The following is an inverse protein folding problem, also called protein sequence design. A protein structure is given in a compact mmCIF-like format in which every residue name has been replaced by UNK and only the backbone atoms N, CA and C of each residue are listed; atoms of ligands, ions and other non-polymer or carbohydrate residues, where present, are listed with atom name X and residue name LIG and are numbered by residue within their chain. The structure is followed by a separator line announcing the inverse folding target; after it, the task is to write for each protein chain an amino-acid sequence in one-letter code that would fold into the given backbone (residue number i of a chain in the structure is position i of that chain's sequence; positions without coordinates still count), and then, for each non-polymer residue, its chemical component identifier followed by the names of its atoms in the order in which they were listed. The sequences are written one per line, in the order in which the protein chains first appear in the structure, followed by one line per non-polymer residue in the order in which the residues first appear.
data_IF_575528662917
#
_entry.id   IF_575528662917
#
_cell.length_a   1.000
_cell.length_b   1.000
_cell.length_c   1.000
_cell.angle_alpha   90.00
_cell.angle_beta   90.00
_cell.angle_gamma   90.00
#
_symmetry.space_group_name_H-M   'P 1'
#
loop_
_entity.id
_entity.type
_entity.pdbx_description
1 polymer ?
#
# COMPACT_ATOMS: atom_id res chain seq x y z
N UNK A 1 -9.02 -1.65 -51.39
CA UNK A 1 -8.07 -1.34 -50.79
C UNK A 1 -7.77 -0.91 -49.51
N UNK A 2 -7.30 -1.62 -48.48
CA UNK A 2 -7.06 -1.52 -47.32
C UNK A 2 -6.15 -2.40 -46.40
N UNK A 3 -5.15 -2.46 -46.73
CA UNK A 3 -3.73 -2.89 -45.77
C UNK A 3 -2.44 -1.96 -45.63
N UNK A 4 -2.78 -0.86 -45.55
CA UNK A 4 -1.26 0.12 -44.87
C UNK A 4 -1.57 0.77 -43.84
N UNK A 5 -1.94 0.46 -42.61
CA UNK A 5 -2.01 1.05 -41.29
C UNK A 5 -1.44 0.22 -40.61
N UNK A 6 -1.28 -1.27 -40.36
CA UNK A 6 -0.22 -2.03 -39.15
C UNK A 6 1.28 -1.82 -39.55
N UNK A 7 1.26 -1.53 -40.54
CA UNK A 7 2.97 -1.86 -40.52
C UNK A 7 4.27 -0.13 -39.90
N UNK A 8 2.78 0.91 -39.79
CA UNK A 8 3.70 2.08 -39.65
C UNK A 8 4.49 1.65 -38.03
N UNK A 9 3.88 1.16 -37.00
CA UNK A 9 4.38 1.17 -35.65
C UNK A 9 5.43 -0.20 -35.46
N UNK A 10 5.33 -1.29 -36.57
CA UNK A 10 6.90 -1.71 -36.49
C UNK A 10 7.90 -1.39 -37.16
N UNK A 11 7.39 -0.60 -38.44
CA UNK A 11 8.70 0.69 -38.95
C UNK A 11 9.31 1.12 -38.08
N UNK A 12 8.46 1.92 -37.28
CA UNK A 12 9.17 3.15 -36.41
C UNK A 12 9.52 2.67 -35.33
N UNK A 13 9.40 1.36 -34.75
CA UNK A 13 10.57 0.47 -33.93
C UNK A 13 11.30 0.07 -34.49
N UNK A 14 11.30 -0.56 -35.86
CA UNK A 14 13.06 -0.84 -36.57
C UNK A 14 13.73 0.40 -36.80
N UNK A 15 13.12 1.89 -37.09
CA UNK A 15 14.24 2.37 -37.05
C UNK A 15 14.76 3.51 -35.94
N UNK A 16 14.02 3.32 -34.77
CA UNK A 16 14.89 3.40 -33.44
C UNK A 16 15.71 2.86 -33.30
N UNK A 17 15.34 1.48 -33.56
CA UNK A 17 16.51 0.76 -33.36
C UNK A 17 17.80 0.94 -33.90
N UNK A 18 17.98 1.20 -35.21
CA UNK A 18 19.02 1.46 -36.33
C UNK A 18 19.46 2.56 -36.14
N UNK A 19 18.81 3.46 -35.78
CA UNK A 19 19.43 5.01 -34.73
C UNK A 19 19.93 4.77 -33.90
N UNK A 20 20.03 4.04 -33.07
CA UNK A 20 20.57 3.57 -31.64
C UNK A 20 21.48 2.78 -31.45
N UNK A 21 21.60 1.84 -32.99
CA UNK A 21 22.38 1.21 -32.74
C UNK A 21 23.90 1.72 -33.41
N UNK A 22 24.35 2.94 -34.21
CA UNK A 22 25.46 3.87 -34.49
C UNK A 22 25.89 4.17 -33.19
N UNK A 23 25.13 4.95 -32.20
CA UNK A 23 25.38 5.74 -31.03
C UNK A 23 26.47 4.57 -30.15
N UNK A 24 26.24 3.23 -30.54
CA UNK A 24 26.61 2.48 -29.17
C UNK A 24 28.12 2.12 -30.20
N UNK A 25 28.32 2.36 -31.54
CA UNK A 25 29.44 1.89 -31.86
C UNK A 25 30.22 3.10 -32.11
N UNK A 26 30.02 4.25 -32.07
CA UNK A 26 30.95 5.42 -32.60
C UNK A 26 31.77 5.80 -31.32
N UNK A 27 31.50 5.37 -30.03
CA UNK A 27 32.15 5.44 -28.63
C UNK A 27 33.24 4.23 -28.04
N UNK A 28 33.63 3.12 -29.47
CA UNK A 28 34.51 2.19 -29.14
C UNK A 28 35.78 2.36 -30.52
N UNK A 29 36.24 3.50 -29.95
CA UNK A 29 37.63 3.22 -30.80
C UNK A 29 38.75 2.75 -29.55
N UNK A 30 39.36 2.02 -30.69
CA UNK A 30 40.25 0.88 -30.36
C UNK A 30 41.16 0.84 -29.21
N UNK A 31 40.89 -0.28 -28.49
CA UNK A 31 41.92 -1.10 -27.59
C UNK A 31 42.12 -2.60 -27.75
N UNK A 32 43.37 -3.01 -27.71
CA UNK A 32 43.80 -4.37 -28.28
C UNK A 32 43.00 -5.05 -27.67
N UNK A 33 42.45 -7.13 -28.66
CA UNK A 33 42.20 -7.84 -27.94
C UNK A 33 42.51 -8.64 -26.66
N UNK A 34 41.35 -8.21 -25.58
CA UNK A 34 41.62 -8.86 -24.42
C UNK A 34 40.80 -10.18 -24.30
N UNK A 35 41.52 -11.43 -23.67
CA UNK A 35 40.97 -12.83 -23.27
C UNK A 35 39.62 -12.32 -23.40
N UNK A 36 38.54 -13.66 -23.51
CA UNK A 36 37.67 -13.90 -23.25
C UNK A 36 37.23 -14.12 -21.78
N UNK A 37 37.02 -12.96 -21.08
CA UNK A 37 36.35 -13.02 -19.73
C UNK A 37 35.32 -14.44 -19.39
N UNK A 38 35.49 -15.15 -18.28
CA UNK A 38 34.80 -16.05 -18.38
C UNK A 38 33.05 -16.19 -18.11
N UNK A 39 32.46 -16.42 -18.48
CA UNK A 39 31.12 -15.79 -18.89
C UNK A 39 30.60 -16.35 -17.62
N UNK A 40 30.40 -14.87 -16.51
CA UNK A 40 29.59 -15.04 -15.11
C UNK A 40 28.27 -16.08 -15.02
N UNK A 41 28.19 -17.15 -14.54
CA UNK A 41 26.94 -18.02 -14.85
C UNK A 41 26.31 -17.20 -14.02
N UNK A 42 25.16 -16.43 -14.78
CA UNK A 42 23.53 -15.99 -14.22
C UNK A 42 23.62 -16.75 -13.09
N UNK A 43 23.29 -16.43 -11.35
CA UNK A 43 23.64 -16.93 -10.36
C UNK A 43 21.58 -17.83 -11.06
N UNK A 44 21.46 -19.37 -10.18
CA UNK A 44 20.13 -19.92 -10.82
C UNK A 44 19.43 -19.01 -10.49
N UNK A 45 17.94 -18.61 -11.26
CA UNK A 45 17.42 -17.65 -11.18
C UNK A 45 16.41 -18.40 -9.89
N UNK A 46 16.78 -17.69 -8.71
CA UNK A 46 15.94 -17.98 -7.78
C UNK A 46 14.00 -18.66 -7.77
N UNK A 47 13.48 -19.18 -7.79
CA UNK A 47 12.46 -19.72 -7.91
C UNK A 47 11.22 -18.76 -7.42
N UNK A 48 10.39 -18.04 -7.81
CA UNK A 48 9.43 -17.00 -6.97
C UNK A 48 8.99 -17.56 -5.97
N UNK A 49 9.35 -17.56 -4.69
CA UNK A 49 8.63 -18.09 -3.96
C UNK A 49 7.99 -17.15 -2.72
N UNK A 50 6.69 -18.19 -2.46
CA UNK A 50 5.48 -17.42 -1.73
C UNK A 50 5.97 -16.74 -0.38
N UNK A 51 7.18 -17.61 0.55
CA UNK A 51 7.58 -17.40 1.11
C UNK A 51 8.69 -16.00 1.32
N UNK A 52 9.19 -15.97 -0.09
CA UNK A 52 10.14 -15.34 -0.31
C UNK A 52 9.19 -13.93 -0.32
N UNK A 53 8.01 -14.05 -1.25
CA UNK A 53 6.96 -12.60 -1.38
C UNK A 53 6.84 -12.25 0.11
N UNK A 54 6.96 -12.91 1.19
CA UNK A 54 6.30 -12.76 2.50
C UNK A 54 7.28 -12.20 3.21
N UNK A 55 8.67 -12.50 3.38
CA UNK A 55 9.68 -11.67 3.89
C UNK A 55 10.16 -10.68 3.37
N UNK A 56 10.44 -10.82 1.73
CA UNK A 56 10.31 -9.30 0.87
C UNK A 56 9.37 -7.75 1.19
N UNK A 57 8.14 -8.51 1.89
CA UNK A 57 7.13 -7.44 2.27
C UNK A 57 7.48 -6.60 2.92
N UNK A 58 8.17 -7.17 4.22
CA UNK A 58 8.48 -6.87 5.63
C UNK A 58 9.41 -5.67 4.62
N UNK A 59 9.74 -3.97 5.29
CA UNK A 59 10.62 -2.63 5.25
C UNK A 59 11.14 -2.96 6.65
N UNK A 60 12.16 -2.44 6.52
CA UNK A 60 12.87 -1.52 8.14
C UNK A 60 11.97 -0.08 8.69
N UNK A 61 11.42 0.27 9.87
CA UNK A 61 11.05 1.39 9.91
C UNK A 61 11.94 2.53 9.88
N UNK A 62 12.03 3.51 9.04
CA UNK A 62 12.97 4.72 9.23
C UNK A 62 12.25 5.40 9.78
N UNK A 63 12.62 5.96 10.91
CA UNK A 63 11.66 6.65 12.01
C UNK A 63 12.25 8.25 11.40
N UNK A 64 13.16 8.59 11.45
CA UNK A 64 13.45 10.12 11.04
C UNK A 64 13.15 10.35 9.62
N UNK A 65 13.44 9.47 8.74
CA UNK A 65 12.44 10.26 7.52
C UNK A 65 11.18 10.38 7.20
N UNK A 66 10.98 9.21 7.85
CA UNK A 66 9.38 9.16 8.06
C UNK A 66 8.73 10.57 8.98
N UNK A 67 8.86 10.60 9.86
CA UNK A 67 8.46 11.84 10.62
C UNK A 67 9.07 13.33 9.92
N UNK A 68 10.11 13.25 9.12
CA UNK A 68 10.73 14.49 8.01
C UNK A 68 10.00 14.41 6.90
N UNK A 69 8.89 14.04 6.48
CA UNK A 69 8.24 14.15 5.44
C UNK A 69 6.62 13.60 5.84
N UNK A 70 6.07 13.58 6.82
CA UNK A 70 4.73 13.70 8.06
C UNK A 70 3.99 14.86 7.51
N UNK A 71 4.39 15.86 7.26
CA UNK A 71 3.66 17.40 6.26
C UNK A 71 2.69 16.57 4.94
N UNK A 72 3.67 16.27 4.49
CA UNK A 72 3.38 15.47 2.80
C UNK A 72 2.66 14.32 2.72
N UNK A 73 2.78 13.56 4.26
CA UNK A 73 1.56 12.33 4.16
C UNK A 73 0.61 13.09 4.75
N UNK A 74 0.31 13.70 4.97
CA UNK A 74 -1.13 14.28 5.66
C UNK A 74 -2.07 14.50 4.87
N UNK A 75 -1.15 15.29 3.62
CA UNK A 75 -2.05 15.57 2.49
C UNK A 75 -2.00 14.54 1.41
N UNK A 76 -2.22 13.24 1.59
CA UNK A 76 -2.70 12.10 0.65
C UNK A 76 -4.23 11.99 0.90
N UNK A 77 -4.40 11.77 -0.36
CA UNK A 77 -5.55 11.52 -0.64
C UNK A 77 -6.33 9.80 0.77
N UNK A 78 -5.39 8.76 1.11
CA UNK A 78 -5.79 7.95 2.30
C UNK A 78 -6.26 8.19 3.33
N UNK A 79 -4.98 9.17 3.53
CA UNK A 79 -4.72 10.18 4.91
C UNK A 79 -6.28 10.87 5.35
N UNK A 80 -6.43 11.79 4.06
CA UNK A 80 -7.95 12.50 4.08
C UNK A 80 -9.35 11.71 4.10
N UNK A 81 -9.49 10.15 3.33
CA UNK A 81 -10.11 9.97 3.16
C UNK A 81 -10.31 9.37 4.88
N UNK A 82 -9.57 8.69 5.33
CA UNK A 82 -9.68 7.77 6.57
C UNK A 82 -10.04 8.94 7.92
N UNK A 83 -9.49 10.48 7.94
CA UNK A 83 -9.78 11.35 8.25
C UNK A 83 -11.19 11.72 8.57
N UNK A 84 -11.80 12.17 6.82
CA UNK A 84 -13.07 12.06 6.72
C UNK A 84 -14.08 10.91 7.12
N UNK A 85 -13.72 9.93 7.22
CA UNK A 85 -14.20 8.63 7.77
C UNK A 85 -14.37 9.07 9.07
N UNK A 86 -13.44 9.45 9.82
CA UNK A 86 -13.02 9.72 11.67
C UNK A 86 -14.71 10.81 11.92
N UNK A 87 -13.88 11.79 11.27
CA UNK A 87 -15.23 12.75 11.20
C UNK A 87 -16.85 12.58 11.12
N UNK A 88 -16.87 11.91 9.89
CA UNK A 88 -18.00 11.85 9.24
C UNK A 88 -18.91 10.46 10.08
N UNK A 89 -17.80 9.67 10.85
CA UNK A 89 -18.70 8.87 12.29
C UNK A 89 -19.54 9.48 13.02
N UNK A 90 -18.66 10.08 13.54
CA UNK A 90 -18.82 10.99 14.86
C UNK A 90 -20.34 11.97 14.87
N UNK A 91 -19.98 13.17 13.11
CA UNK A 91 -20.68 13.79 12.82
C UNK A 91 -22.39 12.88 12.72
N UNK A 92 -22.71 11.50 11.77
CA UNK A 92 -23.54 10.91 11.38
C UNK A 92 -24.83 10.40 12.94
N UNK A 93 -23.31 9.71 13.86
CA UNK A 93 -24.17 9.43 15.41
C UNK A 93 -25.15 10.63 16.28
N UNK A 94 -24.56 11.79 16.15
CA UNK A 94 -24.59 13.17 16.30
C UNK A 94 -26.17 13.58 15.82
N UNK A 95 -26.08 13.49 14.35
CA UNK A 95 -27.10 13.95 13.29
C UNK A 95 -28.56 13.32 13.41
N UNK A 96 -27.99 11.54 13.69
CA UNK A 96 -29.42 10.80 13.68
C UNK A 96 -29.13 9.51 14.76
N UNK A 97 -29.22 9.86 16.38
CA UNK A 97 -29.24 9.46 17.01
C UNK A 97 -29.94 8.00 17.48
N UNK A 98 -29.56 7.10 17.61
CA UNK A 98 -30.44 5.68 17.83
C UNK A 98 -30.72 4.93 16.10
N UNK A 99 -30.63 5.54 15.35
CA UNK A 99 -30.20 4.97 14.10
C UNK A 99 -28.97 3.82 13.82
N UNK A 100 -29.81 3.09 13.41
CA UNK A 100 -28.91 1.89 13.51
C UNK A 100 -28.06 1.48 12.58
N UNK A 101 -27.68 2.22 11.64
CA UNK A 101 -26.43 2.66 10.12
C UNK A 101 -25.60 4.02 10.89
N UNK A 102 -25.96 4.42 11.42
CA UNK A 102 -25.08 5.98 12.39
C UNK A 102 -24.49 5.15 12.94
N UNK A 103 -25.13 4.40 14.24
CA UNK A 103 -24.50 3.41 15.25
C UNK A 103 -23.39 2.43 14.42
N UNK A 104 -23.73 1.98 13.80
CA UNK A 104 -22.80 0.72 12.86
C UNK A 104 -21.73 1.62 12.36
N UNK A 105 -22.21 2.63 11.90
CA UNK A 105 -20.68 3.52 10.56
C UNK A 105 -20.04 4.23 12.01
N UNK A 106 -20.67 4.60 13.23
CA UNK A 106 -19.95 5.38 14.37
C UNK A 106 -19.19 3.97 15.39
N UNK A 107 -19.47 2.96 15.09
CA UNK A 107 -18.73 1.56 15.73
C UNK A 107 -17.19 1.13 14.85
N UNK A 108 -17.80 1.27 13.93
CA UNK A 108 -16.88 0.63 12.61
C UNK A 108 -15.75 2.05 12.38
N UNK A 109 -16.06 3.63 12.41
CA UNK A 109 -15.02 4.21 12.24
C UNK A 109 -14.30 5.41 13.58
N UNK A 110 -15.09 4.78 14.68
CA UNK A 110 -14.41 5.96 15.08
C UNK A 110 -14.33 5.30 17.17
N UNK A 111 -14.98 4.10 17.01
CA UNK A 111 -15.20 3.43 18.44
C UNK A 111 -13.64 2.67 18.29
N UNK A 112 -12.99 2.88 19.58
CA UNK A 112 -11.54 2.29 19.47
C UNK A 112 -11.11 0.72 19.44
N UNK A 113 -10.78 0.68 18.59
CA UNK A 113 -9.62 0.93 17.32
C UNK A 113 -10.84 0.99 16.03
N UNK A 114 -10.94 2.37 15.56
CA UNK A 114 -11.25 2.50 14.25
C UNK A 114 -10.92 1.70 13.19
N UNK A 115 -11.30 0.87 13.57
CA UNK A 115 -10.71 -0.15 12.10
C UNK A 115 -10.79 0.04 10.92
N UNK A 116 -11.48 0.81 10.45
CA UNK A 116 -12.11 0.99 9.06
C UNK A 116 -11.28 2.18 8.62
N UNK A 117 -11.30 3.76 9.22
CA UNK A 117 -10.54 4.24 8.78
C UNK A 117 -8.60 3.79 8.99
N UNK A 118 -8.33 3.36 10.06
CA UNK A 118 -7.19 2.76 9.89
C UNK A 118 -6.33 1.81 9.42
N UNK A 119 -7.35 0.73 8.39
CA UNK A 119 -7.44 -0.35 7.84
C UNK A 119 -7.06 0.58 6.03
N UNK A 120 -7.89 1.62 5.56
CA UNK A 120 -7.65 2.70 4.77
C UNK A 120 -6.15 2.72 4.53
N UNK A 121 -6.01 3.92 5.82
CA UNK A 121 -4.88 4.58 5.86
C UNK A 121 -3.52 3.75 5.95
N UNK A 122 -3.19 2.95 6.33
CA UNK A 122 -2.57 1.64 6.59
C UNK A 122 -2.24 0.94 4.39
N UNK A 123 -3.70 0.77 4.41
CA UNK A 123 -3.38 0.00 3.45
C UNK A 123 -3.32 1.09 1.41
N UNK A 124 -3.18 2.57 1.63
CA UNK A 124 -2.98 3.27 0.43
C UNK A 124 -1.84 4.23 1.08
N UNK A 125 -0.98 4.03 2.31
CA UNK A 125 0.33 4.65 2.53
C UNK A 125 1.06 4.29 1.72
N UNK A 126 1.76 5.26 0.84
CA UNK A 126 3.06 4.78 0.22
C UNK A 126 3.89 4.94 0.98
N UNK A 127 4.46 5.19 2.36
CA UNK A 127 5.21 5.28 3.15
C UNK A 127 5.00 5.61 4.38
N UNK A 128 5.81 5.56 5.58
CA UNK A 128 5.13 4.85 7.02
C UNK A 128 4.13 4.39 7.81
N UNK A 129 3.46 3.60 7.67
CA UNK A 129 1.92 3.10 7.18
C UNK A 129 1.57 3.09 8.94
N UNK A 130 2.79 2.54 9.79
CA UNK A 130 2.36 2.64 11.28
C UNK A 130 2.56 4.26 11.47
N UNK A 131 3.12 4.94 10.81
CA UNK A 131 2.96 6.24 11.87
C UNK A 131 1.69 7.08 11.32
N UNK A 132 1.25 6.91 10.07
CA UNK A 132 -0.16 7.03 10.02
C UNK A 132 -1.07 6.62 10.62
N UNK A 133 -1.32 5.16 10.72
CA UNK A 133 -2.08 4.22 11.91
C UNK A 133 -1.71 5.26 12.96
N UNK A 134 -0.96 5.56 13.79
CA UNK A 134 -0.92 5.85 14.90
C UNK A 134 -1.51 7.33 15.38
N UNK A 135 -1.58 8.43 13.83
CA UNK A 135 -2.03 9.59 13.67
C UNK A 135 -3.34 9.72 13.52
N UNK A 136 -4.14 8.60 12.87
CA UNK A 136 -5.37 8.05 12.86
C UNK A 136 -5.92 7.68 14.34
N UNK A 137 -5.29 6.69 14.84
CA UNK A 137 -6.10 5.96 16.34
C UNK A 137 -5.63 7.49 17.28
N UNK A 138 -4.47 8.13 17.50
CA UNK A 138 -5.20 9.06 18.19
C UNK A 138 -5.87 10.32 18.17
N UNK A 139 -6.35 10.62 16.96
CA UNK A 139 -7.41 11.47 16.47
C UNK A 139 -8.39 11.12 16.38
N UNK A 140 -8.79 9.38 16.69
CA UNK A 140 -9.89 8.82 16.52
C UNK A 140 -10.36 8.84 18.24
N UNK A 141 -9.21 8.06 19.04
CA UNK A 141 -9.04 8.35 20.67
C UNK A 141 -9.96 9.88 21.14
N UNK A 142 -8.60 10.98 20.21
CA UNK A 142 -9.52 12.28 20.49
C UNK A 142 -11.06 12.57 20.23
N UNK A 143 -11.76 12.11 19.13
CA UNK A 143 -13.08 11.76 18.80
C UNK A 143 -13.76 11.26 19.46
N UNK A 144 -13.20 10.14 19.93
CA UNK A 144 -14.39 9.42 20.88
C UNK A 144 -14.34 9.71 22.34
N UNK A 145 -12.56 10.59 22.97
CA UNK A 145 -12.99 11.34 23.81
C UNK A 145 -14.25 12.48 23.90
N UNK A 146 -13.89 13.19 22.66
CA UNK A 146 -15.15 14.21 22.66
C UNK A 146 -16.68 13.41 22.47
N UNK A 147 -16.92 12.64 22.34
CA UNK A 147 -17.70 12.07 21.92
C UNK A 147 -18.87 11.82 23.64
N UNK A 148 -17.79 11.07 24.64
CA UNK A 148 -17.76 10.35 25.24
C UNK A 148 -18.60 11.41 26.43
N UNK A 149 -17.86 12.91 26.44
CA UNK A 149 -17.46 13.67 27.47
C UNK A 149 -18.79 14.78 26.93
N UNK A 150 -18.87 15.30 25.40
CA UNK A 150 -20.16 16.39 24.90
C UNK A 150 -20.91 15.56 24.25
N UNK A 151 -21.05 14.37 23.76
CA UNK A 151 -22.31 14.04 23.50
C UNK A 151 -23.37 12.93 23.74
N UNK A 152 -22.52 12.01 24.40
CA UNK A 152 -22.95 10.60 24.91
C UNK A 152 -24.02 11.01 26.28
N UNK A 153 -23.22 12.01 27.30
CA UNK A 153 -24.47 12.29 28.17
C UNK A 153 -25.54 12.73 27.35
N UNK A 154 -25.57 13.60 26.62
CA UNK A 154 -26.92 14.09 26.03
C UNK A 154 -27.37 13.09 25.01
N UNK A 155 -27.02 11.75 25.15
CA UNK A 155 -28.34 11.00 24.10
C UNK A 155 -28.66 10.09 25.24
N UNK A 156 -28.41 9.85 26.67
CA UNK A 156 -29.07 8.76 27.43
C UNK A 156 -30.13 9.65 28.42
N UNK A 157 -31.22 8.72 28.63
CA UNK A 157 -32.04 9.04 30.02
C UNK A 157 -31.10 9.11 31.13
N UNK A 158 -30.18 7.80 31.06
CA UNK A 158 -29.81 7.73 32.29
C UNK A 158 -28.61 8.66 32.38
N UNK A 159 -28.10 8.94 33.60
CA UNK A 159 -26.85 9.73 33.98
C UNK A 159 -26.04 8.62 33.73
N UNK A 160 -24.58 9.19 32.82
CA UNK A 160 -23.42 8.36 32.84
C UNK A 160 -22.94 8.96 34.17
N UNK A 161 -21.92 7.93 34.80
CA UNK A 161 -20.95 7.69 36.03
C UNK A 161 -19.52 8.13 35.37
N UNK A 162 -19.39 9.73 35.77
CA UNK A 162 -18.21 10.11 35.37
C UNK A 162 -16.96 9.19 36.07
N UNK A 163 -16.95 8.42 36.33
CA UNK A 163 -15.57 7.27 36.72
C UNK A 163 -15.79 6.73 35.65
N UNK A 164 -17.36 5.94 34.81
CA UNK A 164 -17.31 5.28 33.94
C UNK A 164 -16.99 5.80 32.21
N UNK A 165 -16.68 7.46 32.67
CA UNK A 165 -16.64 8.09 31.69
C UNK A 165 -14.72 7.98 31.19
N UNK A 166 -14.64 8.28 32.68
CA UNK A 166 -13.01 7.98 32.49
C UNK A 166 -12.45 6.46 32.23
N UNK A 167 -13.03 5.51 32.46
CA UNK A 167 -12.66 3.99 32.30
C UNK A 167 -12.57 3.85 30.94
N UNK A 168 -13.52 4.34 30.29
CA UNK A 168 -13.80 4.42 28.59
C UNK A 168 -12.78 4.96 27.91
N UNK A 169 -12.72 6.58 27.89
CA UNK A 169 -11.37 6.97 27.54
C UNK A 169 -10.35 6.46 27.70
N UNK A 170 -9.63 6.22 29.35
CA UNK A 170 -8.38 5.48 29.51
C UNK A 170 -8.51 4.27 28.79
N UNK A 171 -9.20 3.12 28.54
CA UNK A 171 -9.11 2.26 27.46
C UNK A 171 -8.92 2.46 26.12
N UNK A 172 -9.81 3.18 25.46
CA UNK A 172 -9.49 3.59 24.39
C UNK A 172 -7.58 4.10 23.93
N UNK A 173 -7.41 4.73 24.62
CA UNK A 173 -5.97 5.56 25.16
C UNK A 173 -4.98 4.40 25.22
N UNK A 174 -5.49 3.43 25.90
CA UNK A 174 -4.11 2.24 26.20
C UNK A 174 -4.05 1.20 24.90
N UNK A 175 -5.45 1.12 24.51
CA UNK A 175 -5.58 0.09 23.68
C UNK A 175 -4.99 0.85 21.92
N UNK A 176 -6.25 2.15 21.50
CA UNK A 176 -6.26 2.88 20.39
C UNK A 176 -4.82 2.84 19.70
N UNK A 177 -3.76 3.34 20.02
CA UNK A 177 -2.46 3.91 19.68
C UNK A 177 -1.80 1.96 19.09
N UNK A 178 -1.67 2.01 19.55
CA UNK A 178 -0.89 0.59 19.44
C UNK A 178 -1.76 -0.20 18.69
N UNK A 179 -3.01 -0.53 18.75
CA UNK A 179 -3.93 -0.78 17.68
C UNK A 179 -3.46 -0.31 16.16
N UNK A 180 -3.58 1.05 16.56
CA UNK A 180 -3.65 2.20 15.15
C UNK A 180 -2.01 1.26 14.30
N UNK A 181 -1.00 1.46 15.50
CA UNK A 181 0.38 1.59 14.80
C UNK A 181 0.12 0.23 13.76
N UNK A 182 -0.22 -1.23 14.51
CA UNK A 182 -0.26 -2.44 14.35
C UNK A 182 -1.06 -2.99 13.18
N UNK A 183 -2.39 -2.26 13.23
CA UNK A 183 -2.96 -2.90 12.03
C UNK A 183 -2.79 -1.93 10.65
N UNK A 184 -2.04 -0.75 10.89
CA UNK A 184 -1.92 0.14 9.70
C UNK A 184 -0.83 -0.65 9.14
N UNK A 185 0.22 -0.88 9.63
CA UNK A 185 1.36 -1.69 9.37
C UNK A 185 0.97 -2.81 8.66
N UNK A 186 0.21 -3.71 9.41
CA UNK A 186 -0.18 -5.04 8.72
C UNK A 186 -1.15 -4.94 7.70
N UNK A 187 -1.76 -3.63 7.42
CA UNK A 187 -2.40 -3.37 6.04
C UNK A 187 -1.41 -3.26 4.95
N UNK A 188 -0.31 -2.62 5.30
CA UNK A 188 0.47 -1.48 4.02
C UNK A 188 1.50 -3.71 3.68
N UNK A 189 1.65 -4.29 5.00
CA UNK A 189 2.04 -5.02 4.57
C UNK A 189 1.47 -6.45 3.45
N UNK A 190 0.37 -6.72 3.55
CA UNK A 190 -0.48 -7.03 3.54
C UNK A 190 -0.31 -6.80 1.68
N UNK A 191 -0.72 -5.24 1.57
CA UNK A 191 -0.79 -5.10 -0.11
C UNK A 191 0.24 -5.45 -0.81
N UNK A 192 1.63 -5.20 0.04
CA UNK A 192 2.68 -5.29 -0.47
C UNK A 192 3.06 -7.16 -1.29
N UNK A 193 2.64 -7.77 0.10
CA UNK A 193 2.36 -9.35 0.21
C UNK A 193 1.86 -9.61 -1.54
N UNK A 194 0.67 -8.94 -1.20
CA UNK A 194 -0.39 -9.68 -2.76
C UNK A 194 -0.20 -8.67 -3.90
N UNK A 195 1.16 -7.51 -3.99
CA UNK A 195 1.49 -7.15 -5.25
C UNK A 195 3.20 -7.89 -5.89
N UNK A 196 3.40 -8.70 -4.80
CA UNK A 196 4.91 -9.13 -4.82
C UNK A 196 4.33 -11.16 -5.13
N UNK A 197 3.13 -11.33 -4.93
CA UNK A 197 2.67 -12.60 -4.82
C UNK A 197 2.18 -12.97 -6.46
N UNK A 198 1.60 -11.69 -6.68
CA UNK A 198 1.04 -11.71 -7.93
C UNK A 198 2.00 -11.36 -9.42
N UNK A 199 3.00 -10.55 -8.36
CA UNK A 199 4.35 -10.72 -9.77
C UNK A 199 5.07 -11.66 -10.14
N UNK A 200 5.25 -12.50 -8.79
CA UNK A 200 5.31 -13.80 -8.82
C UNK A 200 5.20 -14.70 -10.14
N UNK A 201 3.54 -14.90 -9.54
CA UNK A 201 2.92 -15.43 -10.49
C UNK A 201 2.63 -14.98 -11.79
N UNK A 202 2.60 -14.02 -12.23
CA UNK A 202 2.99 -13.29 -13.58
C UNK A 202 4.47 -13.90 -14.59
N UNK A 203 5.27 -13.47 -13.64
CA UNK A 203 6.82 -14.57 -14.24
C UNK A 203 6.63 -15.67 -14.33
N UNK A 204 6.14 -16.46 -13.59
CA UNK A 204 6.00 -17.77 -14.31
C UNK A 204 5.08 -18.09 -15.09
N UNK A 205 4.27 -17.38 -15.28
CA UNK A 205 2.95 -17.57 -16.76
C UNK A 205 4.11 -17.15 -17.89
N UNK A 206 4.95 -16.26 -17.84
CA UNK A 206 5.88 -15.68 -19.21
C UNK A 206 6.82 -16.60 -19.20
N UNK A 207 7.30 -17.03 -18.08
CA UNK A 207 8.78 -18.28 -18.36
C UNK A 207 7.91 -19.22 -18.91
N UNK A 208 6.69 -20.23 -18.80
CA UNK A 208 6.63 -20.97 -19.44
C UNK A 208 5.80 -20.56 -20.71
N UNK A 209 5.59 -19.53 -21.10
CA UNK A 209 5.28 -19.49 -22.67
C UNK A 209 6.36 -18.80 -23.49
N UNK A 210 7.63 -18.35 -23.07
CA UNK A 210 8.65 -18.14 -23.37
C UNK A 210 9.14 -19.73 -23.96
N UNK A 211 9.23 -20.54 -22.87
CA UNK A 211 9.58 -21.85 -23.15
C UNK A 211 9.17 -22.96 -23.85
N UNK A 212 7.94 -22.61 -24.15
CA UNK A 212 6.74 -23.96 -24.88
C UNK A 212 7.12 -22.91 -26.47
N UNK A 213 7.36 -21.22 -26.57
CA UNK A 213 7.67 -21.27 -27.88
C UNK A 213 8.94 -21.44 -28.49
N UNK A 214 10.14 -21.66 -27.69
CA UNK A 214 10.95 -22.17 -27.92
C UNK A 214 11.41 -23.89 -28.32
N UNK A 215 10.32 -24.29 -27.53
CA UNK A 215 10.43 -25.73 -28.10
C UNK A 215 10.00 -26.31 -28.98
N UNK A 216 8.55 -25.28 -29.79
CA UNK A 216 8.00 -25.48 -30.95
C UNK A 216 8.58 -25.07 -32.33
N UNK A 217 10.09 -24.44 -32.06
CA UNK A 217 10.72 -23.89 -33.49
C UNK A 217 11.54 -25.03 -34.38
N UNK A 218 10.64 -26.12 -34.70
CA UNK A 218 11.94 -26.88 -35.60
C UNK A 218 13.25 -26.31 -35.61
N UNK A 219 13.88 -27.26 -35.73
CA UNK A 219 15.67 -27.41 -36.49
C UNK A 219 14.86 -26.65 -38.28
N UNK A 220 15.17 -25.62 -38.74
CA UNK A 220 15.43 -25.67 -40.32
C UNK A 220 16.63 -25.94 -40.26
N UNK A 221 17.19 -27.38 -40.78
CA UNK A 221 18.19 -28.46 -41.79
C UNK A 221 17.89 -27.98 -42.76
#
# INVERSE_FOLDING_TARGET
MARAKRTDRSDARRRWRQAHAGELEESEAVAPASEPAPRQASAPSERPSITGAFRNAYRPARIREDIAALPWLLLTRGFLVSLALVVGGTVAVVVAPGNTVTNLLFQAMVVPPAMAPIFIVGFFARRASYLLGLIIALIDVAAYAVFVYAVGPGLTTEPIDPVQQQQLVFSAISVGPLSGVFFAAAAAWYRRFLTLSNANAQQRARARQQQKSRAGRPARG
#
